data_IF_289473642907
#
_entry.id   IF_289473642907
#
_cell.length_a   1.000
_cell.length_b   1.000
_cell.length_c   1.000
_cell.angle_alpha   90.00
_cell.angle_beta   90.00
_cell.angle_gamma   90.00
#
_symmetry.space_group_name_H-M   'P 1'
#
loop_
_entity.id
_entity.type
_entity.pdbx_description
1 polymer ?
#
# COMPACT_ATOMS: atom_id res chain seq x y z
N UNK A 1 -30.52 6.86 -8.79
CA UNK A 1 -29.98 5.77 -8.76
C UNK A 1 -28.72 5.61 -8.08
N UNK A 2 -29.61 5.38 -6.37
CA UNK A 2 -28.44 5.86 -5.66
C UNK A 2 -27.21 4.89 -5.77
N UNK A 3 -25.91 4.67 -5.97
CA UNK A 3 -24.82 3.53 -5.58
C UNK A 3 -24.65 3.03 -4.15
N UNK A 4 -24.64 2.11 -4.01
CA UNK A 4 -24.76 1.68 -2.91
C UNK A 4 -23.62 0.73 -2.71
N UNK A 5 -22.66 1.21 -3.40
CA UNK A 5 -21.13 0.11 -3.37
C UNK A 5 -20.56 0.06 -2.38
N UNK A 6 -20.70 -1.64 -1.67
CA UNK A 6 -20.49 -1.94 -0.23
C UNK A 6 -18.84 -2.32 -0.37
N UNK A 7 -18.36 -2.67 -1.63
CA UNK A 7 -17.11 -3.71 -1.70
C UNK A 7 -16.47 -3.13 -2.02
N UNK A 8 -15.26 -2.80 -1.74
CA UNK A 8 -14.22 -2.53 -2.78
C UNK A 8 -12.79 -3.21 -2.83
N UNK A 9 -12.13 -3.11 -4.35
CA UNK A 9 -11.02 -4.28 -4.69
C UNK A 9 -9.84 -2.89 -4.68
N UNK A 10 -9.33 -3.62 -4.69
CA UNK A 10 -7.33 -2.73 -4.35
C UNK A 10 -6.33 -3.70 -4.96
N UNK A 11 -5.90 -3.04 -6.38
CA UNK A 11 -4.85 -4.17 -7.23
C UNK A 11 -3.72 -3.26 -7.23
N UNK A 12 -2.59 -4.05 -7.24
CA UNK A 12 -1.10 -3.75 -7.01
C UNK A 12 -0.81 -3.00 -7.99
N UNK A 13 0.18 -1.95 -8.70
CA UNK A 13 0.31 -2.08 -9.69
C UNK A 13 2.17 -1.41 -9.50
N UNK A 14 3.04 -2.42 -9.02
CA UNK A 14 3.90 -1.85 -8.26
C UNK A 14 6.07 -1.72 -9.18
N UNK A 15 5.03 -1.76 -10.52
CA UNK A 15 6.13 -1.20 -11.72
C UNK A 15 5.28 0.36 -12.47
N UNK A 16 4.44 0.55 -11.96
CA UNK A 16 3.84 2.22 -12.49
C UNK A 16 4.94 3.20 -11.73
N UNK A 17 5.41 4.00 -12.91
CA UNK A 17 5.96 5.15 -12.59
C UNK A 17 5.35 6.73 -12.52
N UNK A 18 4.33 6.21 -11.23
CA UNK A 18 3.75 7.65 -10.60
C UNK A 18 4.64 8.62 -10.25
N UNK A 19 4.49 9.86 -10.79
CA UNK A 19 5.38 10.94 -10.02
C UNK A 19 6.95 10.38 -9.66
N UNK A 20 7.30 9.32 -10.79
CA UNK A 20 9.49 9.17 -10.47
C UNK A 20 9.93 10.34 -11.43
N UNK A 21 10.82 11.14 -10.54
CA UNK A 21 11.55 12.10 -10.90
C UNK A 21 13.47 11.31 -11.74
N UNK A 22 13.30 9.74 -11.31
CA UNK A 22 14.12 9.02 -11.40
C UNK A 22 13.86 7.38 -12.32
N UNK A 23 15.03 6.76 -12.35
CA UNK A 23 14.29 5.49 -12.61
C UNK A 23 14.15 4.88 -11.55
N UNK A 24 13.77 5.26 -10.56
CA UNK A 24 13.21 4.56 -9.43
C UNK A 24 11.63 4.14 -9.73
N UNK A 25 11.64 2.90 -9.42
CA UNK A 25 10.04 2.62 -9.41
C UNK A 25 9.21 2.92 -8.20
N UNK A 26 8.46 4.02 -8.22
CA UNK A 26 7.37 4.27 -7.29
C UNK A 26 6.48 3.31 -6.84
N UNK A 27 5.81 2.87 -7.86
CA UNK A 27 4.72 2.02 -7.97
C UNK A 27 3.26 2.50 -7.54
N UNK A 28 1.89 1.87 -7.82
CA UNK A 28 0.87 2.50 -6.69
C UNK A 28 -0.56 1.59 -6.89
N UNK A 29 -1.47 1.34 -6.44
CA UNK A 29 -2.68 0.28 -6.33
C UNK A 29 -3.80 1.25 -6.47
N UNK A 30 -4.41 0.49 -7.59
CA UNK A 30 -5.59 1.11 -8.09
C UNK A 30 -6.64 0.78 -6.97
N UNK A 31 -8.30 1.82 -7.16
CA UNK A 31 -8.65 1.05 -6.08
C UNK A 31 -10.55 0.95 -7.17
N UNK A 32 -11.19 -0.15 -7.04
CA UNK A 32 -12.23 -0.48 -7.56
C UNK A 32 -13.41 -0.36 -6.34
N UNK A 33 -14.83 -0.05 -7.11
CA UNK A 33 -16.06 0.38 -6.28
C UNK A 33 -16.80 -0.48 -6.86
N UNK A 34 -17.30 -1.75 -5.67
CA UNK A 34 -18.37 -2.29 -6.27
C UNK A 34 -19.73 -1.19 -7.12
N UNK A 35 -20.53 -1.48 -8.24
CA UNK A 35 -21.61 -0.98 -8.66
C UNK A 35 -22.72 -2.19 -9.19
N UNK A 36 -23.81 -1.05 -9.17
CA UNK A 36 -25.12 -2.58 -9.14
C UNK A 36 -24.65 -2.99 -10.81
N UNK A 37 -25.70 -4.46 -10.09
CA UNK A 37 -24.92 -5.83 -11.36
C UNK A 37 -24.38 -5.91 -11.43
N UNK A 38 -23.48 -6.44 -10.18
CA UNK A 38 -22.20 -6.98 -10.37
C UNK A 38 -20.98 -6.24 -10.45
N UNK A 39 -20.82 -5.03 -11.44
CA UNK A 39 -19.93 -4.38 -11.85
C UNK A 39 -18.62 -3.98 -11.08
N UNK A 40 -17.51 -3.33 -11.53
CA UNK A 40 -16.57 -2.45 -11.01
C UNK A 40 -16.71 -0.99 -11.58
N UNK A 41 -16.40 -0.17 -11.06
CA UNK A 41 -16.03 0.92 -11.59
C UNK A 41 -14.70 1.10 -10.38
N UNK A 42 -14.06 1.72 -11.68
CA UNK A 42 -13.09 2.48 -10.87
C UNK A 42 -13.08 3.64 -10.04
N UNK A 43 -12.32 3.56 -8.88
CA UNK A 43 -12.70 4.83 -7.72
C UNK A 43 -11.73 5.97 -7.88
N UNK A 44 -10.20 5.49 -7.55
CA UNK A 44 -9.11 6.14 -7.87
C UNK A 44 -8.00 5.30 -7.61
N UNK A 45 -6.90 5.94 -7.84
CA UNK A 45 -5.41 5.64 -7.61
C UNK A 45 -5.00 6.13 -6.28
N UNK A 46 -4.08 5.56 -5.80
CA UNK A 46 -3.30 5.82 -4.19
C UNK A 46 -1.63 5.87 -4.74
N UNK A 47 -0.69 6.53 -4.08
CA UNK A 47 0.79 6.23 -4.25
C UNK A 47 0.70 7.16 -3.07
N UNK A 48 1.78 6.41 -2.48
CA UNK A 48 2.40 7.99 -1.66
C UNK A 48 3.15 8.90 -2.03
N UNK A 49 2.90 9.69 -1.32
CA UNK A 49 3.70 11.38 -1.52
C UNK A 49 4.46 11.78 -1.86
N UNK A 50 5.39 12.92 -2.04
CA UNK A 50 6.22 13.29 -2.81
C UNK A 50 8.03 12.94 -2.62
N UNK A 51 8.01 11.44 -1.86
CA UNK A 51 9.17 11.32 -1.93
C UNK A 51 9.71 9.76 -2.58
N UNK A 52 10.66 10.23 -3.50
CA UNK A 52 10.96 8.86 -4.27
C UNK A 52 11.79 7.77 -4.10
N UNK A 53 11.55 7.37 -2.44
CA UNK A 53 12.13 6.18 -2.13
C UNK A 53 11.03 4.94 -1.58
N UNK A 54 10.13 4.90 -2.76
CA UNK A 54 8.82 4.05 -2.67
C UNK A 54 8.80 2.43 -2.78
N UNK A 55 10.13 1.95 -4.34
CA UNK A 55 10.55 0.59 -4.45
C UNK A 55 9.15 -0.12 -4.08
N UNK A 56 8.57 -0.52 -5.46
CA UNK A 56 7.77 -1.20 -5.46
C UNK A 56 6.61 -1.27 -4.50
N UNK A 57 5.68 0.18 -4.76
CA UNK A 57 4.26 0.28 -3.86
C UNK A 57 3.58 -0.77 -4.29
N UNK A 58 2.24 -1.01 -3.60
CA UNK A 58 1.57 -1.61 -3.87
C UNK A 58 2.29 -3.46 -4.49
N UNK A 59 3.40 -3.81 -4.22
CA UNK A 59 3.35 -5.27 -3.83
C UNK A 59 2.78 -6.18 -3.45
N UNK A 60 2.52 -5.47 -1.88
CA UNK A 60 1.64 -6.55 -1.22
C UNK A 60 0.27 -5.93 -0.77
N UNK A 61 -0.89 -5.89 -0.45
CA UNK A 61 -1.51 -5.22 0.14
C UNK A 61 -3.11 -5.95 0.95
N UNK A 62 -2.90 -5.50 2.44
CA UNK A 62 -4.12 -6.44 3.50
C UNK A 62 -5.16 -5.06 3.21
N UNK A 63 -6.23 -6.08 3.25
CA UNK A 63 -7.34 -4.44 4.13
C UNK A 63 -7.35 -4.99 5.27
N UNK A 64 -7.81 -3.83 5.76
CA UNK A 64 -8.05 -4.17 7.13
C UNK A 64 -9.42 -3.37 7.44
N UNK A 65 -10.36 -4.24 7.84
CA UNK A 65 -11.89 -4.12 7.27
C UNK A 65 -12.50 -2.76 5.88
N UNK A 66 -13.02 -1.98 6.03
CA UNK A 66 -13.68 -1.44 4.97
C UNK A 66 -13.33 0.28 4.75
N UNK A 67 -11.76 0.77 5.33
CA UNK A 67 -11.88 1.87 5.32
C UNK A 67 -10.27 1.85 5.53
N UNK A 68 -9.64 1.04 5.81
CA UNK A 68 -8.48 0.94 5.71
C UNK A 68 -7.91 -0.24 4.67
N UNK A 69 -6.49 0.25 4.20
CA UNK A 69 -5.40 -0.52 3.32
C UNK A 69 -4.39 -0.76 4.04
N UNK A 70 -3.44 -1.53 3.88
CA UNK A 70 -2.04 -1.82 3.83
C UNK A 70 -1.53 -2.05 2.63
N UNK A 71 -0.66 -1.50 2.11
CA UNK A 71 0.33 -1.26 1.46
C UNK A 71 1.87 -1.46 1.19
N UNK A 72 2.22 -2.57 0.45
CA UNK A 72 3.92 -3.04 0.87
C UNK A 72 4.88 -1.94 -0.18
N UNK A 73 6.08 -1.55 0.55
CA UNK A 73 6.79 -0.87 -0.65
C UNK A 73 8.07 -1.64 0.12
N UNK A 74 8.49 -3.34 -0.61
CA UNK A 74 9.24 -3.96 0.16
C UNK A 74 10.97 -3.88 -0.62
N UNK A 75 10.87 -2.47 -1.55
CA UNK A 75 12.00 -1.61 -1.59
C UNK A 75 12.76 -0.68 -1.63
N UNK A 76 11.49 0.15 -0.57
CA UNK A 76 11.41 1.41 0.23
C UNK A 76 13.11 1.52 0.60
N UNK A 77 13.61 2.51 0.57
CA UNK A 77 15.06 2.84 1.12
C UNK A 77 15.12 3.75 2.75
N UNK A 78 14.30 3.25 2.77
CA UNK A 78 14.07 4.58 4.43
C UNK A 78 15.39 4.31 5.49
N UNK A 79 15.22 3.41 5.64
CA UNK A 79 16.39 2.98 6.78
C UNK A 79 17.65 1.88 6.00
N UNK A 80 18.03 2.54 4.71
CA UNK A 80 19.00 2.00 4.11
C UNK A 80 18.78 0.84 2.82
N UNK A 81 19.14 0.64 2.13
CA UNK A 81 19.12 0.35 0.58
C UNK A 81 17.96 -1.19 0.71
N UNK A 82 16.76 -1.01 0.54
CA UNK A 82 16.05 -1.88 0.04
C UNK A 82 15.74 -2.58 1.63
N UNK A 83 15.64 -1.59 2.29
CA UNK A 83 15.04 -1.65 3.41
C UNK A 83 13.45 -2.32 4.11
N UNK A 84 12.88 -1.94 2.87
CA UNK A 84 11.00 -1.77 2.57
C UNK A 84 10.47 -1.13 3.73
N UNK A 85 9.46 -0.80 3.51
CA UNK A 85 8.03 -0.39 3.90
C UNK A 85 6.68 -0.64 4.00
N UNK A 86 6.10 -0.47 4.73
CA UNK A 86 4.36 -0.79 4.70
C UNK A 86 3.47 1.00 5.23
N UNK A 87 2.93 1.13 4.18
CA UNK A 87 2.02 2.51 4.08
C UNK A 87 0.70 2.04 4.51
N UNK A 88 -0.22 2.90 4.66
CA UNK A 88 -1.79 2.58 5.33
C UNK A 88 -2.41 4.05 4.94
N UNK A 89 -3.04 3.25 4.47
CA UNK A 89 -4.22 4.43 3.53
C UNK A 89 -5.60 4.39 4.02
N UNK A 90 -6.57 5.27 4.61
CA UNK A 90 -7.73 5.38 5.21
C UNK A 90 -8.44 6.27 4.76
N UNK A 91 -9.50 6.12 4.22
CA UNK A 91 -10.69 6.97 3.85
C UNK A 91 -10.91 8.03 4.71
N UNK A 92 -10.54 9.30 4.73
CA UNK A 92 -10.66 10.69 5.15
C UNK A 92 -12.15 10.87 5.86
N UNK A 93 -12.83 11.70 6.30
CA UNK A 93 -13.86 12.52 6.69
C UNK A 93 -14.63 12.86 5.18
N UNK A 94 -14.19 13.23 3.99
CA UNK A 94 -14.60 13.89 2.67
C UNK A 94 -14.20 12.25 1.82
N UNK A 95 -14.30 11.34 2.72
CA UNK A 95 -14.28 10.25 1.35
C UNK A 95 -13.45 10.03 0.34
N UNK A 96 -12.34 10.58 0.82
CA UNK A 96 -11.43 10.32 -0.26
C UNK A 96 -10.11 9.57 0.49
N UNK A 97 -9.84 8.51 -0.51
CA UNK A 97 -8.25 7.69 0.55
C UNK A 97 -6.92 8.77 0.40
N UNK A 98 -6.13 9.11 1.65
CA UNK A 98 -5.31 9.29 2.01
C UNK A 98 -4.22 8.81 2.74
N UNK A 99 -2.84 8.96 2.60
CA UNK A 99 -1.75 8.21 3.61
C UNK A 99 -2.43 8.86 5.08
N UNK A 100 -2.57 7.60 5.79
CA UNK A 100 -2.97 7.99 7.18
C UNK A 100 -1.27 8.05 8.28
N UNK A 101 -0.55 6.43 7.43
CA UNK A 101 0.72 6.24 8.38
C UNK A 101 1.53 5.74 7.34
N UNK A 102 2.66 5.50 8.01
CA UNK A 102 4.17 4.96 7.24
C UNK A 102 4.64 4.07 8.51
N UNK A 103 5.01 2.75 8.67
CA UNK A 103 5.15 1.85 9.40
C UNK A 103 7.13 1.83 8.75
N UNK A 104 7.46 1.40 9.05
CA UNK A 104 9.16 1.22 9.34
C UNK A 104 9.44 0.10 10.24
N UNK A 105 10.38 -0.65 10.08
CA UNK A 105 10.93 -1.67 11.23
C UNK A 105 11.63 -0.99 12.07
N UNK A 106 11.63 -1.68 13.72
CA UNK A 106 11.56 -0.93 14.68
C UNK A 106 13.53 -1.78 14.68
N UNK A 107 14.04 -2.43 14.09
CA UNK A 107 15.28 -2.88 13.25
C UNK A 107 15.91 -2.87 12.13
N UNK A 108 15.18 -2.05 11.53
CA UNK A 108 15.61 -2.00 9.78
C UNK A 108 17.19 -1.94 9.58
N UNK A 109 17.19 -2.78 8.70
CA UNK A 109 18.18 -3.07 8.13
C UNK A 109 18.15 -2.75 6.61
N UNK A 110 19.18 -2.40 6.02
CA UNK A 110 19.46 -2.37 4.30
C UNK A 110 19.36 -4.18 3.86
N UNK A 111 18.57 -4.33 3.08
CA UNK A 111 18.42 -5.35 2.62
C UNK A 111 16.95 -6.47 3.27
N UNK A 112 16.53 -5.91 4.19
CA UNK A 112 15.71 -6.56 5.24
C UNK A 112 14.10 -6.92 4.28
N UNK A 113 13.77 -5.73 3.55
CA UNK A 113 12.84 -5.40 2.54
C UNK A 113 11.31 -6.23 3.16
N UNK A 114 11.44 -4.93 4.77
CA UNK A 114 10.74 -5.26 5.34
C UNK A 114 8.86 -4.75 4.40
N UNK A 115 7.39 -5.21 4.28
CA UNK A 115 6.38 -4.86 3.94
C UNK A 115 6.39 -5.84 3.05
N UNK A 116 7.09 -7.22 2.77
CA UNK A 116 7.05 -7.65 1.59
C UNK A 116 6.03 -8.78 1.18
N UNK A 117 5.50 -8.72 2.14
CA UNK A 117 3.96 -9.73 2.81
C UNK A 117 3.56 -9.28 3.74
N UNK A 118 1.92 -8.87 3.70
CA UNK A 118 1.08 -8.00 4.56
C UNK A 118 -0.12 -9.68 5.02
N UNK A 119 -0.51 -9.87 5.84
CA UNK A 119 -1.72 -10.30 6.52
C UNK A 119 -2.42 -9.45 7.62
N UNK A 120 -3.58 -8.77 7.57
CA UNK A 120 -4.19 -8.31 8.79
C UNK A 120 -4.87 -9.60 8.92
N UNK A 121 -5.01 -9.68 10.63
CA UNK A 121 -5.51 -10.88 11.16
C UNK A 121 -6.68 -10.82 11.97
N UNK A 122 -6.96 -9.13 12.03
CA UNK A 122 -8.18 -8.77 12.77
C UNK A 122 -7.80 -8.54 13.86
N UNK A 123 -8.79 -8.22 14.78
CA UNK A 123 -8.63 -7.11 16.06
C UNK A 123 -7.26 -6.27 16.14
N UNK A 124 -7.03 -5.54 15.30
CA UNK A 124 -6.05 -4.46 15.09
C UNK A 124 -4.75 -5.29 14.77
N UNK A 125 -4.66 -7.16 14.58
CA UNK A 125 -3.30 -7.31 14.59
C UNK A 125 -3.11 -7.61 12.86
N UNK A 126 -1.81 -7.15 13.04
CA UNK A 126 -1.03 -7.25 11.24
C UNK A 126 0.17 -7.88 11.72
N UNK A 127 0.27 -8.64 10.74
CA UNK A 127 1.62 -9.27 10.22
C UNK A 127 2.36 -9.00 9.37
N UNK A 128 3.88 -8.66 9.31
CA UNK A 128 4.81 -7.89 8.05
C UNK A 128 5.63 -9.04 8.10
N UNK A 129 5.72 -9.22 6.41
CA UNK A 129 6.62 -10.43 6.21
C UNK A 129 8.03 -8.97 6.06
N UNK A 130 9.73 -10.13 6.00
CA UNK A 130 10.51 -9.58 5.62
C UNK A 130 11.14 -10.83 4.52
N UNK A 131 11.91 -10.20 3.60
CA UNK A 131 12.59 -11.80 2.83
C UNK A 131 13.61 -11.59 3.57
N UNK A 132 14.37 -11.27 3.79
CA UNK A 132 15.62 -11.29 4.76
C UNK A 132 15.88 -10.58 6.36
N UNK A 133 16.00 -11.52 7.18
CA UNK A 133 17.16 -11.00 7.96
C UNK A 133 18.07 -10.80 7.90
N UNK A 134 18.73 -9.37 8.43
CA UNK A 134 20.29 -9.15 8.59
C UNK A 134 20.50 -9.85 9.54
N UNK A 135 22.12 -10.26 9.14
CA UNK A 135 22.51 -11.31 10.11
C UNK A 135 24.02 -9.64 10.63
#
# INVERSE_FOLDING_TARGET
VTFVGRLRVAVGAPKDDVEATDSSTTGSVQLFMEVDEGGWQWETEVFPGNEARYGFFGSAIAAMEDQHILIGAYQADWQGDLSGSVYVFAINSNGAWAEESMLLSTDGQPGDQFGATLCYLGEDQLVVGTYTRGK
#
